data_IF_618469472147
#
_entry.id   IF_618469472147
#
_cell.length_a   1.000
_cell.length_b   1.000
_cell.length_c   1.000
_cell.angle_alpha   90.00
_cell.angle_beta   90.00
_cell.angle_gamma   90.00
#
_symmetry.space_group_name_H-M   'P 1'
#
loop_
_entity.id
_entity.type
_entity.pdbx_description
1 polymer ?
#
# COMPACT_ATOMS: atom_id res chain seq x y z
N UNK A 1 1.98 19.97 0.00
CA UNK A 1 0.67 19.58 0.29
C UNK A 1 0.33 20.56 1.34
N UNK A 2 -0.67 22.06 0.74
CA UNK A 2 -1.42 22.56 2.32
C UNK A 2 -2.93 22.48 2.28
N UNK A 3 -3.36 22.10 3.29
CA UNK A 3 -4.88 21.87 3.75
C UNK A 3 -5.22 23.20 4.63
N UNK A 4 -6.38 23.96 4.10
CA UNK A 4 -7.06 24.91 4.93
C UNK A 4 -8.82 24.42 4.97
N UNK A 5 -9.40 25.26 5.82
CA UNK A 5 -10.90 25.03 5.92
C UNK A 5 -11.55 26.34 5.87
N UNK A 6 -11.42 25.90 4.03
CA UNK A 6 -12.09 27.16 3.37
C UNK A 6 -11.03 28.50 2.94
N UNK A 7 -11.79 29.21 2.26
CA UNK A 7 -10.64 30.47 2.13
C UNK A 7 -9.61 29.70 0.95
N UNK A 8 -9.40 29.25 0.68
CA UNK A 8 -8.66 28.72 -0.41
C UNK A 8 -7.68 29.84 -0.80
N UNK A 9 -8.35 30.98 -2.26
CA UNK A 9 -7.64 32.05 -2.54
C UNK A 9 -6.66 32.65 -1.66
N UNK A 10 -7.17 33.28 -0.17
CA UNK A 10 -6.34 33.61 0.81
C UNK A 10 -4.58 32.75 1.29
N UNK A 11 -5.26 31.25 0.89
CA UNK A 11 -4.21 30.57 1.48
C UNK A 11 -3.45 29.95 0.25
N UNK A 12 -3.90 30.35 -1.19
CA UNK A 12 -3.00 30.64 -1.94
C UNK A 12 -2.12 31.94 -2.20
N UNK A 13 -2.90 32.78 -2.57
CA UNK A 13 -1.76 34.25 -1.96
C UNK A 13 -0.46 34.41 -1.45
N UNK A 14 -1.17 33.83 0.17
CA UNK A 14 -0.23 33.36 0.94
C UNK A 14 0.87 32.89 0.46
N UNK A 15 0.92 32.01 -0.05
CA UNK A 15 1.90 30.86 -0.66
C UNK A 15 2.64 31.34 -1.64
N UNK A 16 2.19 31.97 -2.96
CA UNK A 16 2.85 32.88 -3.95
C UNK A 16 3.80 33.56 -2.97
N UNK A 17 3.37 34.36 -1.47
CA UNK A 17 4.03 35.44 -1.38
C UNK A 17 5.15 34.94 -0.82
N UNK A 18 5.08 33.91 0.27
CA UNK A 18 6.39 32.70 0.63
C UNK A 18 7.00 32.76 -0.09
N UNK A 19 6.71 32.03 -0.96
CA UNK A 19 7.61 31.45 -2.84
C UNK A 19 8.45 32.69 -2.74
N UNK A 20 8.05 33.68 -3.75
CA UNK A 20 8.15 34.53 -3.99
C UNK A 20 9.23 35.25 -3.29
N UNK A 21 9.32 35.34 -1.66
CA UNK A 21 10.54 35.62 -1.07
C UNK A 21 11.77 34.99 -0.95
N UNK A 22 11.10 33.80 -1.66
CA UNK A 22 12.36 32.32 -1.80
C UNK A 22 12.45 32.63 -3.09
N UNK A 23 12.30 33.68 -3.76
CA UNK A 23 12.63 33.49 -5.41
C UNK A 23 12.37 31.89 -5.89
N UNK A 24 11.13 31.55 -5.58
CA UNK A 24 10.83 30.22 -6.22
C UNK A 24 9.32 30.47 -6.96
N UNK A 25 8.84 30.08 -8.20
CA UNK A 25 7.85 30.21 -8.70
C UNK A 25 6.74 29.16 -8.72
N UNK A 26 5.61 29.16 -7.87
CA UNK A 26 4.66 28.01 -8.02
C UNK A 26 4.21 27.93 -10.13
N UNK A 27 4.74 26.29 -10.24
CA UNK A 27 4.02 26.21 -11.25
C UNK A 27 2.72 25.84 -11.23
N UNK A 28 1.77 26.41 -12.16
CA UNK A 28 0.55 27.01 -12.17
C UNK A 28 -0.61 25.54 -12.39
N UNK A 29 -0.04 24.68 -13.84
CA UNK A 29 -0.05 24.09 -14.24
C UNK A 29 -0.05 22.18 -13.32
N UNK A 30 1.24 22.10 -12.53
CA UNK A 30 1.02 21.22 -11.42
C UNK A 30 0.08 22.05 -10.25
N UNK A 31 0.27 22.48 -9.91
CA UNK A 31 -0.66 23.46 -9.07
C UNK A 31 -2.41 22.69 -8.61
N UNK A 32 -2.90 22.21 -8.14
CA UNK A 32 -4.55 21.74 -8.26
C UNK A 32 -5.02 21.77 -6.65
N UNK A 33 -6.10 22.54 -6.62
CA UNK A 33 -7.13 22.83 -5.54
C UNK A 33 -8.10 21.54 -5.43
N UNK A 34 -8.03 20.77 -4.35
CA UNK A 34 -9.31 19.55 -4.90
C UNK A 34 -9.73 19.68 -3.13
N UNK A 35 -11.21 19.98 -3.33
CA UNK A 35 -11.98 19.43 -2.21
C UNK A 35 -11.72 18.33 -1.92
N UNK A 36 -11.52 17.37 -0.71
CA UNK A 36 -10.58 16.23 -0.36
C UNK A 36 -12.39 15.64 -0.19
N UNK A 37 -13.60 16.61 -0.03
CA UNK A 37 -14.77 15.70 0.36
C UNK A 37 -15.84 15.56 -0.73
N UNK A 38 -15.17 16.10 -2.01
CA UNK A 38 -15.75 15.97 -3.65
C UNK A 38 -15.22 14.88 -3.90
N UNK A 39 -13.48 14.80 -4.01
CA UNK A 39 -12.56 13.77 -4.89
C UNK A 39 -11.34 13.60 -3.87
N UNK A 40 -10.96 12.38 -4.69
CA UNK A 40 -9.51 11.96 -4.02
C UNK A 40 -8.26 13.05 -4.54
N UNK A 41 -7.37 12.74 -3.54
CA UNK A 41 -6.06 13.38 -4.05
C UNK A 41 -4.91 12.42 -3.96
N UNK A 42 -3.70 12.13 -4.68
CA UNK A 42 -3.09 11.63 -4.43
C UNK A 42 -1.63 12.21 -3.92
N UNK A 43 -0.90 11.56 -2.44
CA UNK A 43 0.20 12.60 -1.90
C UNK A 43 1.12 11.21 -1.50
N UNK A 44 2.03 11.28 -1.60
CA UNK A 44 3.28 10.29 -0.91
C UNK A 44 2.84 8.80 -1.14
N UNK A 45 2.38 8.63 -2.82
CA UNK A 45 1.99 7.48 -2.69
C UNK A 45 0.97 6.82 -2.11
N UNK A 46 0.36 7.65 -1.17
CA UNK A 46 -1.26 7.32 -0.42
C UNK A 46 -2.23 8.39 -1.62
N UNK A 47 -4.01 7.27 -1.67
CA UNK A 47 -4.90 8.33 -2.27
C UNK A 47 -5.54 8.62 -0.46
N UNK A 48 -6.23 9.50 -0.40
CA UNK A 48 -6.58 10.62 0.56
C UNK A 48 -8.32 11.22 -0.31
N UNK A 49 -9.08 10.90 0.66
CA UNK A 49 -10.41 11.62 0.58
C UNK A 49 -11.14 11.61 2.13
N UNK A 50 -12.09 12.89 2.11
CA UNK A 50 -12.77 12.76 3.53
C UNK A 50 -14.02 12.21 3.01
N UNK A 51 -14.36 11.32 4.01
CA UNK A 51 -15.67 9.90 3.61
C UNK A 51 -16.52 10.23 4.63
N UNK A 52 -17.83 10.39 4.79
CA UNK A 52 -18.93 10.39 5.72
C UNK A 52 -19.36 9.06 6.59
N UNK A 53 -18.68 9.12 7.51
CA UNK A 53 -19.25 7.76 8.31
C UNK A 53 -20.83 7.01 8.24
N UNK A 54 -21.57 6.19 7.33
CA UNK A 54 -22.63 6.30 7.47
C UNK A 54 -23.89 5.86 8.88
N UNK A 55 -22.71 5.54 9.56
CA UNK A 55 -23.37 5.31 11.43
C UNK A 55 -23.26 6.11 12.07
N UNK A 56 -22.51 7.01 11.93
CA UNK A 56 -22.25 8.20 13.38
C UNK A 56 -22.25 9.84 11.93
N UNK A 57 -22.46 9.75 11.13
CA UNK A 57 -22.49 10.66 10.43
C UNK A 57 -21.72 11.74 10.43
N UNK A 58 -20.29 11.32 11.09
CA UNK A 58 -18.82 12.35 10.64
C UNK A 58 -17.93 11.50 10.21
N UNK A 59 -16.99 12.97 9.29
CA UNK A 59 -16.41 12.74 8.62
C UNK A 59 -14.85 12.23 8.75
N UNK A 60 -14.56 11.64 8.70
CA UNK A 60 -12.95 11.18 8.83
C UNK A 60 -12.07 10.96 7.51
N UNK A 61 -10.97 11.23 7.39
CA UNK A 61 -10.22 10.79 6.30
C UNK A 61 -9.89 9.37 5.99
N UNK A 62 -10.25 9.11 4.84
CA UNK A 62 -9.95 7.85 4.30
C UNK A 62 -8.51 7.79 3.72
N UNK A 63 -7.76 6.88 4.34
CA UNK A 63 -6.14 7.06 3.96
C UNK A 63 -5.96 5.54 3.12
N UNK A 64 -5.34 5.66 1.97
CA UNK A 64 -5.08 4.14 0.96
C UNK A 64 -4.02 4.20 0.64
N UNK A 65 -3.14 3.27 0.30
CA UNK A 65 -2.13 3.27 -1.09
C UNK A 65 -2.66 3.38 -2.08
N UNK A 66 -2.04 3.97 -3.17
CA UNK A 66 -2.42 4.31 -4.12
C UNK A 66 -2.71 3.31 -5.53
N UNK A 67 -3.80 3.52 -6.71
CA UNK A 67 -3.79 2.32 -7.29
C UNK A 67 -2.57 2.63 -7.83
N UNK A 68 -1.55 3.26 -7.99
CA UNK A 68 -0.55 3.24 -8.49
C UNK A 68 0.76 2.43 -7.86
N UNK A 69 0.94 2.78 -6.64
CA UNK A 69 2.00 2.14 -5.68
C UNK A 69 1.33 0.93 -5.42
N UNK A 70 0.07 0.08 -5.39
CA UNK A 70 -0.60 -1.25 -5.47
C UNK A 70 -0.04 -1.75 -6.89
N UNK A 71 0.04 -1.42 -7.98
CA UNK A 71 0.02 -1.63 -9.11
C UNK A 71 1.76 -1.79 -9.10
N UNK A 72 2.91 -0.50 -8.43
CA UNK A 72 3.83 -1.04 -8.54
C UNK A 72 4.32 -2.49 -7.54
N UNK A 73 4.14 -2.85 -6.45
CA UNK A 73 4.52 -3.42 -5.39
C UNK A 73 3.94 -5.13 -6.37
N UNK A 74 2.99 -5.05 -6.95
CA UNK A 74 2.42 -6.26 -7.74
C UNK A 74 3.08 -6.72 -8.72
N UNK A 75 3.96 -5.71 -9.53
CA UNK A 75 4.83 -5.46 -10.70
C UNK A 75 6.16 -5.92 -10.21
N UNK A 76 6.83 -6.28 -9.24
CA UNK A 76 7.98 -6.62 -8.66
C UNK A 76 7.88 -7.95 -8.22
N UNK A 77 6.79 -7.89 -7.27
CA UNK A 77 6.20 -9.64 -7.15
C UNK A 77 6.49 -10.04 -8.08
N UNK A 78 5.84 -9.90 -9.42
CA UNK A 78 5.87 -10.72 -10.75
C UNK A 78 6.98 -10.87 -11.20
N UNK A 79 7.81 -9.99 -11.02
CA UNK A 79 9.32 -9.93 -11.71
C UNK A 79 10.31 -10.43 -11.12
N UNK A 80 10.09 -10.57 -10.02
CA UNK A 80 10.83 -11.31 -8.67
C UNK A 80 10.44 -13.29 -8.80
N UNK A 81 9.19 -13.55 -9.73
CA UNK A 81 8.71 -14.64 -9.40
C UNK A 81 8.05 -14.82 -10.78
N UNK A 82 8.61 -14.61 -12.26
CA UNK A 82 8.72 -14.53 -13.09
C UNK A 82 9.50 -15.93 -14.05
N UNK A 83 9.40 -16.38 -15.28
CA UNK A 83 10.28 -17.74 -15.32
C UNK A 83 11.42 -17.58 -15.70
N UNK A 84 11.72 -16.90 -15.71
CA UNK A 84 13.23 -16.33 -15.93
C UNK A 84 14.03 -16.57 -14.51
N UNK A 85 13.40 -16.35 -13.60
CA UNK A 85 14.25 -16.51 -12.07
C UNK A 85 13.94 -17.87 -11.57
N UNK A 86 13.25 -18.77 -12.26
CA UNK A 86 13.22 -20.28 -12.08
C UNK A 86 14.55 -20.76 -12.16
N UNK A 87 15.88 -20.36 -12.82
CA UNK A 87 17.00 -21.26 -12.42
C UNK A 87 17.21 -20.45 -11.02
N UNK A 88 17.14 -19.64 -10.49
CA UNK A 88 17.87 -18.91 -8.95
C UNK A 88 17.35 -20.24 -8.00
N UNK A 89 17.73 -20.15 -6.73
CA UNK A 89 17.68 -20.88 -5.93
C UNK A 89 16.27 -20.24 -5.07
N UNK A 90 15.43 -21.05 -4.80
CA UNK A 90 14.08 -20.67 -3.92
C UNK A 90 13.97 -19.98 -2.60
N UNK A 91 15.24 -20.14 -2.21
CA UNK A 91 15.66 -19.23 -0.96
C UNK A 91 16.08 -17.93 -1.14
N UNK A 92 17.26 -17.75 -2.03
CA UNK A 92 17.26 -16.49 -2.36
C UNK A 92 16.20 -15.33 -3.28
N UNK A 93 15.40 -16.13 -3.82
CA UNK A 93 14.04 -15.35 -4.21
C UNK A 93 13.34 -15.20 -2.84
N UNK A 94 12.93 -16.25 -2.37
CA UNK A 94 12.06 -15.57 -1.00
C UNK A 94 12.48 -14.55 -0.14
N UNK A 95 14.10 -14.56 0.20
CA UNK A 95 14.77 -13.59 0.68
C UNK A 95 14.31 -12.12 0.04
N UNK A 96 14.45 -12.13 -1.26
CA UNK A 96 14.48 -10.67 -2.46
C UNK A 96 13.06 -10.54 -2.34
N UNK A 97 12.06 -11.72 -1.91
CA UNK A 97 10.63 -11.21 -1.89
C UNK A 97 10.54 -10.47 -0.62
N UNK A 98 10.57 -10.81 0.90
CA UNK A 98 10.62 -10.73 1.42
C UNK A 98 11.47 -9.57 2.01
N UNK A 99 12.67 -8.53 1.50
CA UNK A 99 12.88 -7.88 1.52
C UNK A 99 12.09 -6.61 1.00
N UNK A 100 11.53 -6.53 -0.03
CA UNK A 100 10.82 -5.57 -1.52
C UNK A 100 9.28 -5.11 -0.47
N UNK A 101 8.49 -6.27 0.00
CA UNK A 101 7.33 -6.67 0.69
C UNK A 101 7.45 -6.33 1.97
N UNK A 102 8.24 -6.12 2.69
CA UNK A 102 8.50 -5.68 3.75
C UNK A 102 8.82 -4.22 3.64
N UNK A 103 9.81 -3.88 3.49
CA UNK A 103 9.59 -2.07 2.99
C UNK A 103 8.21 -1.88 2.50
N UNK A 104 7.62 -2.34 1.43
CA UNK A 104 6.50 -1.59 1.23
C UNK A 104 5.09 -1.79 2.24
N UNK A 105 5.48 -3.01 2.84
CA UNK A 105 4.39 -2.68 4.00
C UNK A 105 4.88 -1.93 5.32
N UNK A 106 5.64 -1.76 5.15
CA UNK A 106 6.29 -0.69 6.64
C UNK A 106 5.91 0.87 6.14
N UNK A 107 5.89 1.18 4.81
CA UNK A 107 5.87 2.66 4.22
C UNK A 107 4.52 2.40 4.36
N UNK A 108 3.74 1.63 3.48
CA UNK A 108 2.01 1.52 3.78
C UNK A 108 1.28 1.25 4.62
N UNK A 109 1.83 0.61 5.62
CA UNK A 109 0.63 0.09 7.17
C UNK A 109 0.65 1.42 7.79
N UNK A 110 -0.14 2.17 7.21
CA UNK A 110 -0.69 3.68 7.66
C UNK A 110 -2.62 4.08 7.40
N UNK A 111 -3.47 4.28 8.17
CA UNK A 111 -4.49 4.46 7.67
C UNK A 111 -5.19 3.10 7.50
N UNK A 112 -6.68 3.22 6.42
CA UNK A 112 -7.46 2.12 6.02
C UNK A 112 -6.51 1.35 5.24
N UNK A 113 -5.71 0.82 5.23
CA UNK A 113 -4.91 0.09 4.39
C UNK A 113 -5.23 -1.52 4.51
N UNK A 114 -6.19 -2.21 5.32
CA UNK A 114 -6.28 -3.67 5.67
C UNK A 114 -6.78 -4.45 4.56
N UNK A 115 -7.93 -3.68 3.22
CA UNK A 115 -8.11 -4.31 2.76
C UNK A 115 -7.02 -4.60 1.73
N UNK A 116 -6.33 -3.56 1.40
CA UNK A 116 -5.27 -3.76 0.36
C UNK A 116 -4.33 -4.46 0.51
N UNK A 117 -3.70 -4.44 1.93
CA UNK A 117 -2.93 -5.21 2.61
C UNK A 117 -3.12 -6.88 2.05
N UNK A 118 -4.76 -7.02 2.30
CA UNK A 118 -5.58 -8.78 2.20
C UNK A 118 -5.51 -9.00 1.21
N UNK A 119 -5.69 -7.98 0.05
CA UNK A 119 -5.41 -8.02 -1.29
C UNK A 119 -4.02 -8.45 -1.95
N UNK A 120 -2.80 -7.72 -1.14
CA UNK A 120 -1.56 -8.20 -1.75
C UNK A 120 -1.35 -9.12 -1.73
N UNK A 121 -1.52 -9.51 0.28
CA UNK A 121 -1.09 -10.82 0.66
C UNK A 121 -1.54 -11.98 0.15
N UNK A 122 -2.81 -11.80 -0.66
CA UNK A 122 -3.82 -13.19 -1.08
C UNK A 122 -2.71 -12.98 -2.56
N UNK A 123 -2.46 -12.23 -3.31
CA UNK A 123 -2.00 -11.96 -4.68
C UNK A 123 -0.10 -12.75 -4.79
N UNK A 124 0.52 -12.38 -3.17
CA UNK A 124 2.36 -12.88 -2.94
C UNK A 124 1.81 -14.18 -2.76
N UNK A 125 0.58 -14.87 -2.26
CA UNK A 125 0.42 -16.11 -2.02
C UNK A 125 0.45 -16.70 -2.66
N UNK A 126 -0.01 -16.37 -4.10
CA UNK A 126 -0.48 -17.42 -5.28
C UNK A 126 0.58 -17.18 -6.19
N UNK A 127 1.36 -15.88 -6.00
CA UNK A 127 2.30 -15.98 -7.12
C UNK A 127 3.41 -16.74 -6.42
N UNK A 128 3.87 -16.74 -5.49
CA UNK A 128 5.00 -17.56 -4.79
C UNK A 128 4.62 -19.34 -4.95
N UNK A 129 3.11 -19.52 -4.99
CA UNK A 129 2.84 -21.27 -5.29
C UNK A 129 2.83 -21.18 -7.04
N UNK A 130 2.47 -20.36 -7.80
CA UNK A 130 2.68 -20.52 -9.33
C UNK A 130 4.68 -20.51 -9.41
N UNK A 131 5.16 -19.76 -8.38
CA UNK A 131 6.49 -20.10 -8.47
C UNK A 131 6.94 -21.59 -8.63
N UNK A 132 6.74 -21.64 -7.37
CA UNK A 132 7.14 -23.10 -6.93
C UNK A 132 6.94 -24.18 -7.87
N UNK A 133 5.10 -23.91 -7.91
CA UNK A 133 4.67 -25.19 -8.96
C UNK A 133 5.67 -25.09 -10.06
N UNK A 134 6.00 -24.03 -11.21
CA UNK A 134 6.67 -24.23 -11.88
C UNK A 134 8.36 -24.27 -11.90
N UNK A 135 8.79 -24.48 -10.77
CA UNK A 135 10.19 -25.13 -10.52
C UNK A 135 10.01 -26.43 -10.24
N UNK A 136 9.24 -27.04 -9.73
CA UNK A 136 9.38 -28.09 -9.38
C UNK A 136 8.04 -28.97 -10.38
N UNK A 137 8.05 -28.39 -11.61
CA UNK A 137 7.14 -29.10 -12.63
C UNK A 137 6.02 -29.70 -12.38
N UNK A 138 5.11 -29.43 -11.17
CA UNK A 138 4.03 -29.53 -10.41
C UNK A 138 2.50 -29.07 -11.40
N UNK A 139 1.52 -30.16 -11.83
CA UNK A 139 0.56 -30.23 -13.05
C UNK A 139 -0.54 -29.18 -12.09
N UNK A 140 -0.76 -29.73 -10.81
CA UNK A 140 -1.92 -28.98 -9.82
C UNK A 140 -1.67 -27.88 -9.58
N UNK A 141 -2.82 -27.12 -8.40
CA UNK A 141 -2.79 -25.64 -8.58
C UNK A 141 -1.65 -25.34 -7.53
N UNK A 142 -0.93 -26.49 -6.70
CA UNK A 142 0.15 -26.57 -5.56
C UNK A 142 -0.40 -25.90 -4.18
N UNK A 143 -2.07 -25.84 -4.03
CA UNK A 143 -2.59 -25.58 -2.26
C UNK A 143 -2.24 -26.97 -1.86
N UNK A 144 -1.78 -28.21 -2.36
CA UNK A 144 -1.59 -29.10 -1.29
C UNK A 144 -0.80 -29.23 -1.53
N UNK A 145 0.75 -28.85 -2.01
CA UNK A 145 1.74 -29.16 -2.38
C UNK A 145 2.53 -27.96 -1.28
N UNK A 146 1.63 -26.78 -1.24
CA UNK A 146 1.99 -25.60 -0.69
C UNK A 146 1.52 -25.27 -0.20
N UNK A 147 1.00 -25.65 1.39
CA UNK A 147 0.23 -25.08 2.08
C UNK A 147 0.49 -24.24 2.78
N UNK A 148 -0.17 -23.03 3.51
CA UNK A 148 0.31 -21.81 4.15
C UNK A 148 1.42 -22.03 5.15
N UNK A 149 0.82 -23.53 5.90
CA UNK A 149 2.41 -23.56 6.86
C UNK A 149 3.77 -24.10 6.00
N UNK A 150 3.62 -24.38 5.11
CA UNK A 150 5.03 -24.60 4.35
C UNK A 150 5.57 -23.15 3.80
N UNK A 151 4.63 -22.37 3.34
CA UNK A 151 4.84 -21.14 2.53
C UNK A 151 5.95 -20.15 4.24
N UNK A 152 4.71 -20.15 4.73
CA UNK A 152 5.28 -19.22 6.54
C UNK A 152 6.01 -20.12 7.38
N UNK A 153 6.23 -21.05 7.38
CA UNK A 153 6.99 -22.20 8.47
C UNK A 153 8.50 -22.82 7.91
N UNK A 154 8.30 -23.32 6.74
CA UNK A 154 9.13 -23.48 6.27
C UNK A 154 10.01 -22.51 5.09
N UNK A 155 9.38 -21.97 4.46
CA UNK A 155 10.18 -21.32 3.09
C UNK A 155 10.68 -19.80 3.86
N UNK A 156 9.95 -19.33 4.97
CA UNK A 156 9.50 -18.26 6.17
C UNK A 156 9.56 -16.61 5.16
N UNK A 157 8.17 -17.06 4.28
CA UNK A 157 7.94 -16.18 3.46
C UNK A 157 7.20 -14.97 4.61
N UNK A 158 7.46 -13.69 4.36
CA UNK A 158 6.88 -12.62 4.98
C UNK A 158 4.98 -12.77 5.07
N UNK A 159 4.84 -12.66 6.28
CA UNK A 159 3.45 -12.69 6.32
C UNK A 159 2.90 -11.01 6.43
N UNK A 160 2.20 -10.62 5.44
CA UNK A 160 1.96 -9.19 5.49
C UNK A 160 1.01 -8.78 6.70
N UNK A 161 0.74 -7.95 7.61
CA UNK A 161 -0.22 -7.64 8.73
C UNK A 161 -1.57 -7.26 7.62
N UNK A 162 -2.30 -8.34 8.09
CA UNK A 162 -3.69 -7.85 7.22
C UNK A 162 -4.85 -6.66 8.41
N UNK A 163 -4.50 -6.56 9.68
CA UNK A 163 -5.24 -5.30 9.87
C UNK A 163 -4.89 -4.68 10.15
N UNK A 164 -5.30 -3.27 9.98
CA UNK A 164 -5.27 -1.69 10.09
C UNK A 164 -4.21 -1.46 11.59
N UNK A 165 -3.02 -0.87 11.71
CA UNK A 165 -2.34 -0.12 12.69
C UNK A 165 -3.17 0.12 14.08
N UNK A 166 -4.46 1.37 13.94
CA UNK A 166 -4.90 1.68 14.38
C UNK A 166 -6.39 1.02 14.89
N UNK A 167 -6.69 -0.15 14.62
CA UNK A 167 -7.52 -1.41 15.28
C UNK A 167 -6.49 -1.86 16.50
N UNK A 168 -5.13 -1.83 16.68
CA UNK A 168 -4.62 -2.53 18.15
C UNK A 168 -4.85 -1.38 18.66
N UNK A 169 -4.79 -0.42 18.43
CA UNK A 169 -4.62 0.88 19.78
C UNK A 169 -6.31 0.70 20.43
N UNK A 170 -7.32 0.98 19.33
CA UNK A 170 -8.70 0.72 19.47
C UNK A 170 -9.41 -0.48 20.83
N UNK A 171 -8.89 -1.48 20.09
CA UNK A 171 -8.85 -2.72 21.74
C UNK A 171 -7.85 -2.81 22.80
N UNK A 172 -6.70 -1.91 22.76
CA UNK A 172 -6.55 -1.87 24.00
C UNK A 172 -7.03 -0.82 24.89
N UNK A 173 -7.43 0.30 24.30
CA UNK A 173 -8.21 1.08 24.81
C UNK A 173 -9.72 0.82 25.65
N UNK A 174 -10.12 -0.19 24.79
CA UNK A 174 -11.82 -1.00 24.77
C UNK A 174 -12.02 -1.44 26.56
N UNK A 175 -10.85 -1.76 26.90
CA UNK A 175 -10.90 -3.02 27.94
C UNK A 175 -10.49 -1.68 29.54
N UNK A 176 -11.76 -1.03 29.87
CA UNK A 176 -11.94 -0.46 31.38
C UNK A 176 -13.41 -0.69 31.46
#
# INVERSE_FOLDING_TARGET
VVTCKGGTERVLKGIKTVLGELKLNLNEEKTKIVDARKESFNFLGFTIIAKKNPKTGKTFPLIRPSKKAIKHIKGEIKRLTCRKTLAIPKETIIKNLNEVVRGWTGYFYYGNCSRDLTTLKGFLDERVRTYLRRKHCKKSRGYRAYPYKYLYGMLGLYKIPTTAPWTQTAKACGRR
#
